data_IF_653464313619
#
_entry.id   IF_653464313619
#
_cell.length_a   1.000
_cell.length_b   1.000
_cell.length_c   1.000
_cell.angle_alpha   90.00
_cell.angle_beta   90.00
_cell.angle_gamma   90.00
#
_symmetry.space_group_name_H-M   'P 1'
#
loop_
_entity.id
_entity.type
_entity.pdbx_description
1 polymer ?
#
# COMPACT_ATOMS: atom_id res chain seq x y z
N UNK A 1 6.61 30.17 13.37
CA UNK A 1 6.39 28.56 12.33
C UNK A 1 5.14 29.15 12.82
N UNK A 2 4.22 29.57 11.69
CA UNK A 2 2.99 29.59 10.93
C UNK A 2 2.37 28.13 10.50
N UNK A 3 1.35 27.24 11.61
CA UNK A 3 0.86 25.74 11.17
C UNK A 3 0.04 26.35 10.45
N UNK A 4 0.02 25.83 9.30
CA UNK A 4 -0.58 25.85 7.84
C UNK A 4 -1.50 24.76 8.15
N UNK A 5 -3.22 25.32 9.01
CA UNK A 5 -4.30 24.41 8.82
C UNK A 5 -4.78 23.99 7.34
N UNK A 6 -4.26 23.26 6.99
CA UNK A 6 -5.48 22.94 5.65
C UNK A 6 -6.94 22.30 6.44
N UNK A 7 -8.34 22.56 6.11
CA UNK A 7 -9.50 22.77 6.90
C UNK A 7 -9.58 21.17 6.49
N UNK A 8 -9.49 20.00 6.95
CA UNK A 8 -10.10 18.59 6.96
C UNK A 8 -11.81 19.50 6.06
N UNK A 9 -11.82 18.67 4.82
CA UNK A 9 -13.30 18.83 4.22
C UNK A 9 -14.19 17.90 4.93
N UNK A 10 -15.11 18.84 6.35
CA UNK A 10 -15.90 17.55 6.92
C UNK A 10 -17.48 17.29 5.52
N UNK A 11 -16.95 16.33 4.82
CA UNK A 11 -18.08 15.86 4.05
C UNK A 11 -18.81 14.39 4.92
N UNK A 12 -19.71 14.99 5.62
CA UNK A 12 -20.53 13.78 6.46
C UNK A 12 -21.36 13.36 5.10
N UNK A 13 -20.75 12.69 4.77
CA UNK A 13 -21.36 11.10 3.94
C UNK A 13 -21.52 10.16 4.97
N UNK A 14 -22.21 9.43 5.63
CA UNK A 14 -22.64 8.87 5.96
C UNK A 14 -22.36 7.37 5.36
N UNK A 15 -20.86 6.94 6.02
CA UNK A 15 -20.51 5.59 4.86
C UNK A 15 -21.56 4.66 5.58
N UNK A 16 -21.38 3.52 4.81
CA UNK A 16 -22.23 2.29 5.20
C UNK A 16 -21.54 1.95 6.90
N UNK A 17 -22.79 1.60 7.55
CA UNK A 17 -22.49 1.31 8.83
C UNK A 17 -22.64 0.09 9.30
N UNK A 18 -21.39 -0.67 9.12
CA UNK A 18 -20.54 -1.86 9.03
C UNK A 18 -21.20 -3.03 10.59
N UNK A 19 -22.84 -2.95 10.91
CA UNK A 19 -23.50 -3.27 11.94
C UNK A 19 -23.51 -4.53 12.17
N UNK A 20 -22.66 -5.53 11.95
CA UNK A 20 -22.91 -6.91 12.08
C UNK A 20 -21.68 -8.01 11.74
N UNK A 21 -20.50 -7.45 11.63
CA UNK A 21 -19.17 -8.11 11.76
C UNK A 21 -18.73 -8.02 13.26
N UNK A 22 -18.49 -9.37 13.55
CA UNK A 22 -17.27 -9.81 14.86
C UNK A 22 -15.58 -8.52 14.66
N UNK A 23 -15.71 -7.80 15.38
CA UNK A 23 -14.91 -6.56 15.48
C UNK A 23 -14.41 -6.35 16.44
N UNK A 24 -12.89 -7.21 16.49
CA UNK A 24 -11.87 -6.78 17.38
C UNK A 24 -11.36 -5.84 17.63
N UNK A 25 -10.95 -4.69 18.16
CA UNK A 25 -10.21 -3.78 18.47
C UNK A 25 -8.79 -4.27 18.35
N UNK A 26 -7.56 -3.94 17.92
CA UNK A 26 -6.51 -4.35 17.61
C UNK A 26 -5.48 -3.13 17.96
N UNK A 27 -5.83 -2.58 17.89
CA UNK A 27 -4.83 -0.83 18.16
C UNK A 27 -5.68 0.32 18.00
N UNK A 28 -4.92 1.35 17.72
CA UNK A 28 -4.96 2.67 17.60
C UNK A 28 -3.90 3.23 16.71
N UNK A 29 -4.39 4.33 15.68
CA UNK A 29 -3.65 4.94 15.03
C UNK A 29 -2.79 6.25 15.63
N UNK A 30 -1.70 6.30 15.92
CA UNK A 30 -0.83 7.17 16.84
C UNK A 30 -0.42 8.74 16.02
N UNK A 31 -0.30 8.51 14.95
CA UNK A 31 -0.01 9.75 14.10
C UNK A 31 -0.29 9.27 12.56
N UNK A 32 -0.46 10.83 11.96
CA UNK A 32 -0.76 10.69 10.41
C UNK A 32 0.27 11.20 9.70
N UNK A 33 1.15 10.94 8.54
CA UNK A 33 1.77 11.88 7.61
C UNK A 33 1.71 11.95 6.50
N UNK A 34 1.87 12.90 5.54
CA UNK A 34 1.56 13.07 4.18
C UNK A 34 2.99 13.15 3.63
N UNK A 35 3.10 12.88 2.25
CA UNK A 35 4.53 13.45 1.20
C UNK A 35 3.34 14.24 0.25
N UNK A 36 3.75 15.46 -0.26
CA UNK A 36 3.32 15.94 -1.56
C UNK A 36 3.65 15.69 -2.53
N UNK A 37 5.24 15.29 -2.49
CA UNK A 37 6.05 14.16 -3.32
C UNK A 37 6.67 13.16 -2.94
N UNK A 38 7.98 12.64 -3.51
CA UNK A 38 8.24 11.31 -3.52
C UNK A 38 9.48 11.39 -2.61
N UNK A 39 10.56 12.74 -3.20
CA UNK A 39 11.06 13.38 -2.70
C UNK A 39 10.90 14.09 -1.32
N UNK A 40 10.18 14.77 -0.92
CA UNK A 40 9.86 15.76 0.28
C UNK A 40 10.06 14.78 1.50
N UNK A 41 10.32 15.89 2.56
CA UNK A 41 10.10 14.79 4.09
C UNK A 41 8.96 14.45 4.45
N UNK A 42 8.72 13.46 4.61
CA UNK A 42 6.89 13.19 5.78
C UNK A 42 6.57 14.43 6.35
N UNK A 43 5.22 15.04 6.54
CA UNK A 43 4.67 15.69 7.40
C UNK A 43 3.24 15.59 8.25
N UNK A 44 3.64 15.59 9.62
CA UNK A 44 2.73 15.58 10.37
C UNK A 44 2.03 16.05 10.19
N UNK A 45 0.05 15.45 10.11
CA UNK A 45 -1.21 15.46 9.71
C UNK A 45 -2.33 15.73 11.02
N UNK A 46 -2.87 16.75 11.50
CA UNK A 46 -3.86 15.92 12.05
C UNK A 46 -4.84 15.32 11.88
N UNK A 47 -5.36 15.58 10.35
CA UNK A 47 -6.33 14.24 9.36
C UNK A 47 -6.04 13.98 8.26
N UNK A 48 -6.25 13.10 7.10
CA UNK A 48 -5.84 12.55 6.36
C UNK A 48 -7.27 12.16 5.57
N UNK A 49 -7.37 12.40 4.56
CA UNK A 49 -8.58 11.86 3.71
C UNK A 49 -8.35 10.90 3.21
N UNK A 50 -8.76 9.30 3.50
CA UNK A 50 -8.85 8.20 2.36
C UNK A 50 -9.49 8.06 1.45
N UNK A 51 -9.27 7.58 -0.06
CA UNK A 51 -10.14 7.81 -0.72
C UNK A 51 -10.03 6.68 -1.40
N UNK A 52 -10.75 5.74 -2.11
CA UNK A 52 -11.32 4.69 -2.18
C UNK A 52 -10.49 4.05 -3.09
N UNK A 53 -10.01 3.09 -3.51
CA UNK A 53 -8.92 2.53 -4.22
C UNK A 53 -7.79 3.51 -4.83
N UNK A 54 -7.50 4.58 -3.69
CA UNK A 54 -6.26 5.80 -4.26
C UNK A 54 -5.60 5.80 -3.44
N UNK A 55 -5.66 5.50 -2.16
CA UNK A 55 -4.64 6.31 -1.06
C UNK A 55 -5.16 7.40 -0.38
N UNK A 56 -4.43 7.92 0.30
CA UNK A 56 -4.46 9.45 1.05
C UNK A 56 -4.36 10.44 0.13
N UNK A 57 -5.38 11.32 0.31
CA UNK A 57 -5.41 12.49 -0.11
C UNK A 57 -4.31 13.70 -0.31
N UNK A 58 -3.50 14.26 -1.57
CA UNK A 58 -2.54 14.77 -1.74
C UNK A 58 -1.37 13.93 -1.42
N UNK A 59 -1.01 12.44 -0.77
CA UNK A 59 -0.08 11.86 -0.73
C UNK A 59 0.52 11.84 -2.38
N UNK A 60 1.84 11.45 -2.22
CA UNK A 60 2.85 10.86 -3.15
C UNK A 60 2.73 9.65 -4.02
N UNK A 61 1.74 8.86 -2.84
CA UNK A 61 1.81 7.52 -3.16
C UNK A 61 0.37 7.21 -3.75
N UNK A 62 -0.54 8.75 -3.74
CA UNK A 62 -2.25 7.94 -3.93
C UNK A 62 -2.39 7.72 -6.01
N UNK A 63 -2.21 6.32 -5.55
CA UNK A 63 -2.54 5.92 -7.19
C UNK A 63 -3.12 5.00 -6.73
N UNK A 64 -4.09 4.23 -8.28
CA UNK A 64 -5.02 3.50 -7.85
C UNK A 64 -5.01 2.37 -8.67
N UNK A 65 -3.62 2.09 -9.00
CA UNK A 65 -3.15 1.21 -9.91
C UNK A 65 -1.46 0.72 -9.17
N UNK A 66 -1.37 1.20 -7.89
CA UNK A 66 -0.57 0.74 -6.97
C UNK A 66 -0.96 -0.05 -5.97
N UNK A 67 -0.17 -1.21 -5.55
CA UNK A 67 -0.73 -1.49 -3.99
C UNK A 67 0.14 -1.08 -3.02
N UNK A 68 0.76 0.15 -3.15
CA UNK A 68 1.62 0.52 -2.25
C UNK A 68 0.96 2.05 -2.09
N UNK A 69 -0.49 2.04 -1.65
CA UNK A 69 -0.83 3.05 -1.49
C UNK A 69 -0.63 3.66 -0.55
N UNK A 70 -0.37 3.50 1.00
CA UNK A 70 -0.04 3.58 1.69
C UNK A 70 0.35 2.90 2.89
N UNK A 71 1.72 3.04 3.86
CA UNK A 71 2.85 2.19 4.78
C UNK A 71 2.02 2.45 5.99
N UNK A 72 1.30 1.56 7.09
CA UNK A 72 1.68 1.27 8.02
C UNK A 72 2.62 0.75 9.08
N UNK A 73 3.39 1.53 9.82
CA UNK A 73 4.35 1.50 10.72
C UNK A 73 4.21 1.17 12.06
N UNK A 74 4.93 0.29 12.99
CA UNK A 74 4.54 -0.11 14.21
C UNK A 74 5.50 1.34 15.18
N UNK A 75 4.51 1.84 16.12
CA UNK A 75 5.25 2.60 17.08
C UNK A 75 6.34 2.37 18.02
N UNK A 76 6.06 0.89 18.10
CA UNK A 76 7.23 0.41 19.27
C UNK A 76 8.71 -0.21 18.97
N UNK A 77 8.81 -0.16 17.02
CA UNK A 77 9.48 -0.23 16.29
C UNK A 77 10.72 1.21 15.98
N UNK A 78 10.02 2.06 16.55
CA UNK A 78 10.65 3.95 16.76
C UNK A 78 11.19 3.71 18.24
N UNK A 79 10.49 3.21 19.47
CA UNK A 79 10.99 3.31 20.74
C UNK A 79 12.81 1.78 21.00
N UNK A 80 11.98 1.17 20.62
CA UNK A 80 12.82 -0.50 20.40
C UNK A 80 14.24 0.18 19.93
N UNK A 81 14.17 0.66 18.87
CA UNK A 81 15.40 0.92 17.63
C UNK A 81 15.92 2.85 17.96
N UNK A 82 15.40 3.05 18.93
CA UNK A 82 15.09 5.26 19.22
C UNK A 82 15.65 5.40 17.43
N UNK A 83 14.65 5.49 16.64
CA UNK A 83 14.40 6.09 15.62
C UNK A 83 14.44 7.38 15.44
N UNK A 84 14.11 8.62 14.91
CA UNK A 84 14.12 9.47 14.81
C UNK A 84 12.57 9.86 13.76
N UNK A 85 11.56 10.99 14.47
CA UNK A 85 10.25 10.81 13.49
C UNK A 85 9.95 10.75 12.45
N UNK A 86 9.46 9.53 11.53
CA UNK A 86 9.03 9.42 10.15
C UNK A 86 10.84 8.70 9.69
N UNK A 87 11.32 7.94 10.26
CA UNK A 87 12.20 7.29 9.82
C UNK A 87 12.04 6.64 8.61
N UNK A 88 10.81 5.76 9.01
CA UNK A 88 10.27 4.63 8.37
C UNK A 88 9.27 5.06 7.00
N UNK A 89 8.94 6.33 6.97
CA UNK A 89 8.17 7.14 5.69
C UNK A 89 7.25 6.47 5.95
N UNK A 90 6.64 6.78 7.07
CA UNK A 90 5.38 5.99 6.90
C UNK A 90 4.10 6.80 6.71
N UNK A 91 2.58 6.61 6.50
CA UNK A 91 1.56 7.14 6.13
C UNK A 91 0.40 7.03 7.39
N UNK A 92 1.08 6.04 8.14
CA UNK A 92 0.05 5.68 9.49
C UNK A 92 1.10 5.28 10.47
N UNK A 93 1.61 5.96 12.06
CA UNK A 93 2.09 5.11 13.10
C UNK A 93 1.11 4.79 13.53
N UNK A 94 0.46 3.07 14.42
CA UNK A 94 0.31 2.87 14.93
C UNK A 94 0.73 2.04 16.03
N UNK A 95 -0.27 1.79 16.85
CA UNK A 95 0.55 0.90 18.15
C UNK A 95 0.11 -0.41 18.31
N UNK A 96 0.00 -0.94 16.87
CA UNK A 96 0.00 -2.72 16.51
C UNK A 96 1.23 -3.15 15.68
N UNK A 97 1.78 -4.79 16.51
CA UNK A 97 2.88 -5.03 15.71
C UNK A 97 2.89 -5.24 14.14
N UNK A 98 3.37 -4.68 13.16
CA UNK A 98 2.79 -4.81 11.74
C UNK A 98 3.54 -5.82 10.98
N UNK A 99 4.71 -6.46 11.96
CA UNK A 99 4.72 -8.06 11.23
C UNK A 99 4.43 -9.33 11.81
N UNK A 100 3.13 -8.87 12.75
CA UNK A 100 2.36 -9.68 13.04
C UNK A 100 0.91 -10.14 11.66
N UNK A 101 0.92 -8.96 11.14
CA UNK A 101 -0.26 -8.68 10.36
C UNK A 101 0.14 -9.59 9.06
N UNK A 102 -1.17 -9.83 8.34
CA UNK A 102 -0.87 -10.87 7.09
C UNK A 102 -1.69 -10.04 5.96
N UNK A 103 -0.85 -10.78 5.01
CA UNK A 103 -1.89 -10.09 3.64
C UNK A 103 -2.89 -10.70 3.47
N UNK A 104 -3.61 -9.86 2.80
CA UNK A 104 -5.07 -9.96 3.06
C UNK A 104 -5.74 -9.59 3.52
N UNK A 105 -5.71 -9.77 4.97
CA UNK A 105 -6.34 -9.11 6.28
C UNK A 105 -6.95 -7.72 6.11
N UNK A 106 -8.10 -7.55 6.63
CA UNK A 106 -9.26 -5.96 6.30
C UNK A 106 -9.44 -5.72 7.56
N UNK A 107 -8.86 -4.27 7.55
CA UNK A 107 -8.70 -3.50 9.24
C UNK A 107 -9.91 -2.43 8.48
N UNK A 108 -10.74 -2.05 10.23
CA UNK A 108 -11.20 -0.79 9.41
C UNK A 108 -10.46 0.35 10.80
N UNK A 109 -10.08 1.59 10.37
CA UNK A 109 -9.66 2.49 10.65
C UNK A 109 -10.83 4.35 10.85
N UNK A 110 -10.78 3.95 12.56
CA UNK A 110 -11.79 5.30 12.97
C UNK A 110 -13.40 4.66 12.18
N UNK A 111 -14.16 4.79 12.08
CA UNK A 111 -15.52 4.88 11.40
C UNK A 111 -15.95 4.04 10.18
N UNK A 112 -15.12 4.77 9.07
CA UNK A 112 -15.25 4.67 7.70
C UNK A 112 -14.04 4.06 7.23
N UNK A 113 -13.02 3.81 7.03
CA UNK A 113 -12.14 3.41 6.40
C UNK A 113 -11.46 2.37 6.53
N UNK A 114 -11.98 1.36 5.46
CA UNK A 114 -11.51 0.18 5.27
C UNK A 114 -9.92 -0.07 4.58
N UNK A 115 -9.18 -0.40 5.01
CA UNK A 115 -7.53 -1.09 4.49
C UNK A 115 -7.36 -2.52 3.99
N UNK A 116 -7.11 -2.74 3.05
CA UNK A 116 -6.54 -4.02 2.42
C UNK A 116 -5.32 -4.20 3.03
N UNK A 117 -4.95 -5.00 3.58
CA UNK A 117 -3.52 -5.49 4.02
C UNK A 117 -2.73 -5.60 2.43
N UNK A 118 -1.50 -5.71 2.31
CA UNK A 118 -0.80 -5.88 1.17
C UNK A 118 0.29 -7.10 1.16
N UNK A 119 1.03 -6.29 1.85
CA UNK A 119 2.56 -7.28 1.88
C UNK A 119 3.66 -6.61 2.71
N UNK A 120 4.68 -7.23 3.36
CA UNK A 120 5.43 -6.61 4.20
C UNK A 120 6.47 -5.05 3.30
N UNK A 121 6.54 -4.54 3.69
CA UNK A 121 7.34 -3.34 3.39
C UNK A 121 8.74 -3.37 3.33
N UNK A 122 9.68 -4.34 2.17
CA UNK A 122 11.03 -4.93 2.60
C UNK A 122 11.73 -3.47 2.85
N UNK A 123 12.23 -3.68 3.85
CA UNK A 123 13.63 -2.56 4.48
C UNK A 123 14.87 -2.33 3.43
N UNK A 124 14.78 -1.22 2.93
CA UNK A 124 15.62 -1.04 1.40
C UNK A 124 17.24 0.10 2.14
N UNK A 125 17.55 -0.32 1.14
CA UNK A 125 18.72 0.66 1.48
C UNK A 125 19.11 1.91 1.84
N UNK A 126 17.45 2.64 1.32
CA UNK A 126 17.24 3.89 1.54
C UNK A 126 17.30 4.50 3.13
N UNK A 127 16.87 3.27 4.13
CA UNK A 127 16.84 3.63 5.23
C UNK A 127 18.48 3.51 6.14
N UNK A 128 19.48 3.40 4.93
CA UNK A 128 20.93 3.05 5.70
C UNK A 128 21.53 4.37 5.53
N UNK A 129 20.51 5.50 4.34
CA UNK A 129 20.62 6.85 4.42
C UNK A 129 20.70 7.97 6.16
N UNK A 130 19.50 6.77 7.00
CA UNK A 130 19.70 7.57 8.26
C UNK A 130 20.10 7.25 9.51
N UNK A 131 20.81 6.10 9.14
CA UNK A 131 21.44 5.27 10.02
C UNK A 131 21.92 4.06 9.15
N UNK A 132 23.35 3.66 9.43
CA UNK A 132 23.95 2.58 8.50
C UNK A 132 23.64 1.59 9.05
N UNK A 133 23.15 0.04 8.56
CA UNK A 133 22.71 -1.17 9.13
C UNK A 133 21.38 -0.88 9.40
N UNK A 134 21.07 0.24 9.26
CA UNK A 134 19.11 0.29 9.74
C UNK A 134 18.49 -0.77 9.02
N UNK A 135 18.45 -1.27 7.91
CA UNK A 135 17.38 -1.70 6.76
C UNK A 135 18.07 -3.71 7.59
N UNK A 136 19.14 -3.83 8.24
CA UNK A 136 19.28 -5.37 8.66
C UNK A 136 18.55 -5.46 9.74
N UNK A 137 18.38 -4.45 10.73
CA UNK A 137 17.81 -4.18 12.20
C UNK A 137 16.59 -4.17 12.18
N UNK A 138 16.07 -3.87 10.92
CA UNK A 138 14.52 -3.47 10.68
C UNK A 138 13.85 -4.98 10.42
N UNK A 139 14.90 -5.64 9.69
CA UNK A 139 14.41 -7.29 8.82
C UNK A 139 12.81 -7.15 8.66
N UNK A 140 11.88 -7.37 9.03
CA UNK A 140 10.43 -7.46 9.03
C UNK A 140 9.42 -6.76 9.37
N UNK A 141 10.16 -5.88 9.94
CA UNK A 141 9.04 -4.98 11.23
C UNK A 141 9.12 -3.59 10.23
N UNK A 142 9.70 -3.46 9.13
CA UNK A 142 9.66 -1.70 8.25
C UNK A 142 8.27 -1.34 8.45
N UNK A 143 6.96 -2.63 8.13
CA UNK A 143 5.70 -2.06 8.03
C UNK A 143 4.66 -2.69 7.15
N UNK A 144 4.06 -2.33 7.05
CA UNK A 144 2.43 -3.37 6.52
C UNK A 144 2.29 -2.19 5.17
N UNK A 145 2.25 -2.45 4.09
CA UNK A 145 1.64 -1.80 2.20
C UNK A 145 0.53 -1.85 2.77
N UNK A 146 -0.32 -0.73 2.17
CA UNK A 146 -2.19 -1.06 2.54
C UNK A 146 -2.87 -0.23 1.40
N UNK A 147 -4.00 -0.67 1.00
CA UNK A 147 -4.55 -0.18 -0.26
C UNK A 147 -5.99 0.38 0.94
N UNK A 148 -6.22 1.55 0.30
CA UNK A 148 -7.90 1.88 0.86
C UNK A 148 -9.06 0.95 -0.20
N UNK A 149 -10.25 0.28 0.57
CA UNK A 149 -11.56 -0.35 0.09
C UNK A 149 -12.48 0.79 0.30
N UNK A 150 -12.66 1.29 1.47
CA UNK A 150 -13.34 2.26 1.79
C UNK A 150 -12.60 3.72 2.16
N UNK A 151 -13.11 4.74 1.32
CA UNK A 151 -12.80 5.79 1.74
C UNK A 151 -13.59 6.42 3.26
N UNK A 152 -12.59 7.69 3.86
CA UNK A 152 -13.38 8.39 4.81
C UNK A 152 -11.96 9.31 5.59
N UNK A 153 -12.37 10.13 6.55
CA UNK A 153 -11.15 10.68 7.38
C UNK A 153 -10.57 10.20 8.46
N UNK A 154 -9.49 9.85 8.36
CA UNK A 154 -8.37 9.61 9.58
C UNK A 154 -7.62 10.69 10.26
N UNK A 155 -8.13 10.22 11.48
CA UNK A 155 -7.42 10.98 13.13
C UNK A 155 -6.66 10.47 13.76
N UNK A 156 -5.30 10.77 14.41
CA UNK A 156 -4.63 10.24 15.48
C UNK A 156 -5.97 10.24 16.42
N UNK A 157 -5.91 8.48 17.47
CA UNK A 157 -6.84 8.35 18.35
C UNK A 157 -7.91 7.52 17.31
N UNK A 158 -7.78 7.13 16.25
CA UNK A 158 -8.79 6.54 15.41
C UNK A 158 -8.74 5.02 16.18
N UNK A 159 -9.60 4.25 16.11
CA UNK A 159 -9.21 2.89 16.66
C UNK A 159 -9.26 1.89 15.82
N UNK A 160 -8.49 1.06 15.82
CA UNK A 160 -8.08 0.39 14.75
C UNK A 160 -8.65 -1.25 14.87
N UNK A 161 -9.51 -1.59 14.14
CA UNK A 161 -10.16 -3.41 14.10
C UNK A 161 -9.82 -4.17 13.19
N UNK A 162 -9.42 -5.14 13.39
CA UNK A 162 -9.37 -6.59 12.41
C UNK A 162 -11.23 -7.08 12.46
N UNK A 163 -11.41 -7.30 11.14
CA UNK A 163 -12.91 -7.01 10.36
C UNK A 163 -13.17 -8.91 11.00
N UNK A 164 -11.93 -9.50 10.53
CA UNK A 164 -11.97 -11.04 10.40
C UNK A 164 -12.19 -11.35 9.37
N UNK A 165 -12.06 -10.38 8.37
CA UNK A 165 -12.49 -10.58 6.46
C UNK A 165 -10.75 -10.65 6.33
N UNK A 166 -10.85 -11.48 5.04
CA UNK A 166 -9.53 -12.04 4.28
C UNK A 166 -9.15 -12.05 3.01
N UNK A 167 -9.10 -11.49 2.66
CA UNK A 167 -9.05 -11.36 0.59
C UNK A 167 -7.68 -12.25 0.24
N UNK A 168 -8.32 -12.82 -0.92
CA UNK A 168 -6.67 -12.75 -1.57
C UNK A 168 -5.42 -12.70 -1.47
N UNK A 169 -4.18 -13.28 -0.99
CA UNK A 169 -2.76 -12.74 -0.23
C UNK A 169 -1.97 -12.71 -1.39
N UNK A 170 -1.14 -10.92 -0.98
CA UNK A 170 -0.45 -10.78 -1.62
C UNK A 170 0.80 -11.37 -1.60
N UNK A 171 2.06 -11.71 -2.33
CA UNK A 171 3.17 -12.59 -1.71
C UNK A 171 4.06 -11.27 -1.09
N UNK A 172 4.94 -11.56 -0.03
CA UNK A 172 6.08 -10.35 0.36
C UNK A 172 7.33 -10.61 -0.76
N UNK A 173 7.45 -12.39 -1.83
CA UNK A 173 8.36 -12.30 -2.80
C UNK A 173 7.65 -11.13 -4.24
N UNK A 174 8.60 -10.47 -4.88
CA UNK A 174 8.23 -9.50 -5.60
C UNK A 174 8.32 -10.50 -7.13
N UNK A 175 9.20 -11.39 -7.14
CA UNK A 175 9.01 -12.34 -8.28
C UNK A 175 7.44 -12.88 -8.14
N UNK A 176 7.34 -13.33 -7.33
CA UNK A 176 5.60 -13.62 -7.31
C UNK A 176 4.42 -12.79 -7.65
N UNK A 177 4.96 -11.76 -7.51
CA UNK A 177 4.06 -10.36 -7.10
C UNK A 177 3.84 -10.55 -8.84
N UNK A 178 5.12 -9.85 -9.57
CA UNK A 178 5.76 -10.15 -10.80
C UNK A 178 4.43 -11.26 -11.57
N UNK A 179 4.84 -12.44 -11.34
CA UNK A 179 3.86 -13.56 -11.80
C UNK A 179 2.36 -13.12 -11.62
N UNK A 180 1.95 -13.29 -10.46
CA UNK A 180 0.75 -12.48 -10.52
C UNK A 180 -0.22 -11.58 -11.59
N UNK A 181 0.45 -10.06 -11.68
CA UNK A 181 0.76 -9.24 -12.22
C UNK A 181 0.52 -9.84 -13.68
N UNK A 182 1.62 -10.68 -14.41
CA UNK A 182 1.40 -11.04 -15.55
C UNK A 182 0.29 -12.51 -15.87
N UNK A 183 -0.02 -12.78 -14.73
CA UNK A 183 -1.15 -14.26 -14.78
C UNK A 183 -2.47 -13.45 -14.85
N UNK A 184 -2.66 -12.44 -14.18
CA UNK A 184 -3.59 -11.57 -14.65
C UNK A 184 -4.18 -10.86 -16.02
N UNK A 185 -2.78 -10.57 -16.79
CA UNK A 185 -3.06 -9.87 -18.15
C UNK A 185 -3.69 -10.47 -19.19
N UNK A 186 -4.91 -9.73 -19.54
CA UNK A 186 -5.98 -10.40 -20.63
C UNK A 186 -4.88 -11.27 -21.66
N UNK A 187 -5.22 -11.95 -22.30
CA UNK A 187 -4.37 -12.99 -23.69
C UNK A 187 -3.85 -12.05 -24.43
N UNK A 188 -5.25 -10.73 -25.03
CA UNK A 188 -4.78 -10.17 -26.69
C UNK A 188 -3.79 -8.80 -26.00
N UNK A 189 -3.45 -8.70 -24.59
CA UNK A 189 -2.76 -7.55 -24.18
C UNK A 189 -1.24 -7.78 -23.39
N UNK A 190 -0.65 -6.77 -24.23
CA UNK A 190 0.84 -6.40 -23.43
C UNK A 190 1.10 -5.56 -22.26
N UNK A 191 1.78 -5.46 -21.23
CA UNK A 191 2.11 -4.24 -20.01
C UNK A 191 3.61 -4.01 -20.61
N UNK A 192 3.65 -2.99 -20.35
CA UNK A 192 4.95 -2.32 -20.14
C UNK A 192 5.47 -2.40 -18.69
N UNK A 193 6.96 -2.62 -18.59
CA UNK A 193 7.69 -2.54 -17.88
C UNK A 193 7.51 -1.99 -16.85
N UNK A 194 7.29 -0.72 -16.77
CA UNK A 194 6.69 0.28 -15.88
C UNK A 194 5.65 0.31 -15.06
N UNK A 195 4.52 0.03 -15.88
CA UNK A 195 3.29 -0.85 -15.30
C UNK A 195 3.49 -1.95 -14.26
N UNK A 196 3.61 -2.99 -15.29
CA UNK A 196 4.45 -3.95 -14.32
C UNK A 196 4.77 -3.91 -13.28
N UNK A 197 5.78 -3.33 -12.72
CA UNK A 197 6.40 -2.89 -11.65
C UNK A 197 5.57 -2.26 -10.81
N UNK A 198 4.63 -1.34 -10.90
CA UNK A 198 3.74 -0.16 -10.88
C UNK A 198 2.55 -1.37 -9.98
N UNK A 199 2.14 -1.72 -10.72
CA UNK A 199 1.31 -2.73 -10.70
C UNK A 199 1.71 -4.36 -9.36
N UNK A 200 2.55 -4.80 -9.36
CA UNK A 200 3.52 -5.36 -8.53
C UNK A 200 4.44 -4.81 -7.36
N UNK A 201 4.29 -3.64 -7.25
CA UNK A 201 4.61 -2.74 -5.85
C UNK A 201 6.21 -2.68 -6.12
N UNK A 202 6.77 -3.58 -7.26
CA UNK A 202 8.18 -3.40 -7.27
C UNK A 202 8.49 -1.82 -7.27
N UNK A 203 9.71 -1.40 -6.86
CA UNK A 203 10.47 -0.07 -7.34
C UNK A 203 11.15 -0.19 -8.74
N UNK A 204 11.03 0.87 -9.39
CA UNK A 204 11.25 1.01 -11.06
C UNK A 204 12.93 0.86 -11.40
N UNK A 205 13.58 0.34 -10.20
CA UNK A 205 15.16 0.49 -10.62
C UNK A 205 14.77 -1.18 -11.55
N UNK A 206 13.90 -1.76 -10.50
CA UNK A 206 13.81 -3.39 -11.01
C UNK A 206 13.27 -3.81 -12.85
N UNK A 207 12.70 -2.33 -13.22
CA UNK A 207 12.62 -3.08 -14.51
C UNK A 207 13.62 -3.46 -15.44
N UNK A 208 14.92 -3.63 -15.14
CA UNK A 208 16.23 -3.44 -15.82
C UNK A 208 16.24 -5.44 -15.30
N UNK A 209 15.74 -5.75 -14.54
CA UNK A 209 15.48 -7.65 -14.52
C UNK A 209 14.65 -7.92 -15.00
N UNK A 210 13.49 -6.97 -15.49
CA UNK A 210 12.15 -8.09 -15.95
C UNK A 210 12.41 -9.07 -16.87
N UNK A 211 13.29 -8.29 -18.09
CA UNK A 211 13.30 -8.82 -19.21
C UNK A 211 13.95 -10.86 -19.35
N UNK A 212 15.16 -10.81 -18.18
CA UNK A 212 15.73 -11.63 -17.35
C UNK A 212 14.30 -12.77 -16.82
N UNK A 213 13.75 -11.92 -16.08
CA UNK A 213 13.14 -12.65 -14.79
C UNK A 213 11.97 -13.28 -16.14
N UNK A 214 11.75 -12.93 -16.76
CA UNK A 214 10.10 -13.10 -17.22
C UNK A 214 10.77 -14.54 -18.64
N UNK A 215 11.68 -14.26 -18.95
CA UNK A 215 12.14 -15.13 -20.12
C UNK A 215 12.38 -16.82 -19.45
N UNK A 216 12.94 -16.57 -17.55
CA UNK A 216 13.08 -17.95 -17.03
C UNK A 216 11.81 -18.49 -16.36
N UNK A 217 10.83 -17.30 -16.60
CA UNK A 217 9.38 -18.09 -16.51
C UNK A 217 8.81 -19.10 -17.40
N UNK A 218 9.55 -18.83 -18.97
CA UNK A 218 9.11 -19.62 -19.95
C UNK A 218 8.12 -19.01 -20.81
N UNK A 219 7.99 -19.92 -21.88
CA UNK A 219 7.80 -19.17 -23.27
C UNK A 219 6.04 -18.73 -23.28
N UNK A 220 5.21 -19.18 -22.09
CA UNK A 220 3.85 -18.27 -22.54
C UNK A 220 4.53 -17.35 -21.11
N UNK A 221 5.12 -17.18 -21.06
CA UNK A 221 5.11 -15.34 -20.24
C UNK A 221 6.10 -14.57 -21.70
N UNK A 222 6.52 -14.84 -22.36
CA UNK A 222 7.61 -14.28 -23.37
C UNK A 222 6.54 -12.93 -24.52
N UNK A 223 7.22 -12.05 -24.11
CA UNK A 223 6.08 -10.89 -25.11
C UNK A 223 5.17 -10.36 -24.69
N UNK A 224 5.37 -11.08 -23.48
CA UNK A 224 3.86 -10.54 -22.79
C UNK A 224 3.75 -9.15 -21.71
N UNK A 225 5.59 -8.98 -20.83
CA UNK A 225 5.82 -7.53 -20.93
C UNK A 225 6.80 -7.31 -22.18
N UNK A 226 6.60 -5.60 -22.00
CA UNK A 226 7.52 -5.21 -23.17
C UNK A 226 7.88 -3.28 -22.81
N UNK A 227 9.26 -3.16 -23.01
CA UNK A 227 9.50 -1.46 -22.89
C UNK A 227 8.14 -0.60 -23.54
N UNK A 228 8.83 0.60 -22.94
CA UNK A 228 7.62 1.22 -23.55
C UNK A 228 7.78 2.30 -25.34
N UNK A 229 8.90 1.61 -25.45
CA UNK A 229 9.42 2.13 -27.25
C UNK A 229 9.14 1.04 -27.64
N UNK A 230 8.20 -0.27 -27.10
CA UNK A 230 8.43 -1.77 -28.20
C UNK A 230 6.96 -1.19 -29.17
N UNK A 231 7.69 -1.88 -30.28
CA UNK A 231 6.38 -1.83 -31.35
C UNK A 231 5.13 -2.78 -31.32
N UNK A 232 4.76 -3.34 -30.50
CA UNK A 232 4.01 -4.65 -30.86
C UNK A 232 2.64 -3.22 -30.79
N UNK A 233 1.62 -3.68 -31.27
CA UNK A 233 0.34 -3.20 -31.89
C UNK A 233 -1.05 -3.92 -30.65
N UNK A 234 -0.67 -4.57 -29.82
CA UNK A 234 -1.40 -5.23 -28.97
C UNK A 234 -1.62 -4.34 -28.00
N UNK A 235 -2.68 -4.03 -27.19
CA UNK A 235 -3.31 -3.23 -26.39
C UNK A 235 -2.72 -3.10 -25.49
N UNK A 236 -2.32 -1.82 -24.58
CA UNK A 236 -1.58 -2.11 -23.50
C UNK A 236 -2.33 -1.51 -22.30
N UNK A 237 -2.01 -3.24 -21.32
CA UNK A 237 -3.24 -3.03 -20.14
C UNK A 237 -2.46 -2.28 -19.11
N UNK A 238 -3.28 -1.52 -18.33
CA UNK A 238 -2.59 -0.30 -17.50
C UNK A 238 -2.82 -1.04 -15.92
N UNK A 239 -3.54 -2.26 -15.64
CA UNK A 239 -3.58 -2.71 -14.45
C UNK A 239 -5.70 -2.70 -14.24
N UNK A 240 -6.34 -3.00 -15.06
CA UNK A 240 -7.82 -2.85 -15.12
C UNK A 240 -8.21 -4.17 -14.70
N UNK A 241 -8.99 -4.05 -13.27
CA UNK A 241 -9.57 -4.93 -13.05
C UNK A 241 -8.63 -5.86 -11.82
N UNK A 242 -7.71 -5.70 -12.02
CA UNK A 242 -6.47 -6.08 -10.53
C UNK A 242 -6.99 -5.87 -9.58
N UNK A 243 -7.08 -5.14 -8.82
CA UNK A 243 -7.47 -4.62 -7.71
C UNK A 243 -9.26 -4.94 -7.58
N UNK A 244 -9.76 -5.04 -8.43
CA UNK A 244 -11.30 -4.77 -8.08
C UNK A 244 -11.80 -6.29 -7.10
N UNK A 245 -12.50 -6.03 -6.24
CA UNK A 245 -12.83 -6.86 -4.91
C UNK A 245 -14.66 -6.92 -4.80
N UNK A 246 -15.14 -6.81 -5.85
CA UNK A 246 -16.54 -6.48 -5.82
C UNK A 246 -17.40 -6.84 -5.06
N UNK A 247 -17.25 -8.38 -4.83
CA UNK A 247 -18.07 -9.16 -3.63
C UNK A 247 -18.02 -8.83 -2.42
N UNK A 248 -16.93 -8.18 -2.06
CA UNK A 248 -16.57 -7.52 -0.24
C UNK A 248 -17.26 -6.21 0.22
N UNK A 249 -17.68 -5.43 -0.66
CA UNK A 249 -18.57 -4.01 -0.70
C UNK A 249 -20.35 -4.99 -0.55
N UNK A 250 -20.58 -5.80 -0.70
CA UNK A 250 -21.83 -6.66 -0.53
C UNK A 250 -21.92 -6.93 0.57
N UNK A 251 -21.21 -7.76 1.51
CA UNK A 251 -20.55 -8.46 2.82
C UNK A 251 -21.22 -7.60 3.63
N UNK A 252 -20.55 -5.90 3.34
CA UNK A 252 -20.22 -4.73 5.03
C UNK A 252 -21.69 -3.73 4.18
N UNK A 253 -22.21 -3.93 3.52
CA UNK A 253 -23.99 -3.48 3.75
C UNK A 253 -24.62 -4.04 3.88
#
# INVERSE_FOLDING_TARGET
MRRFRLPCLSNRHAGPRFANLDRMQIGTLQALTLRTTRHSPPRQVECADAVAARGLLGDAHADRYSPRQLLLADAGVYRDLALPAHALRENLLVDIDTAALASGMVLQVGNDVLLRLMFQCEACGNLDAFRPGLSRLLDDRRGMLARVLSGGTLRPGDAIRDLRLSLPAWSDDWHERVLMVLDALPLDAVIEYRDLARLAGVQSSYCRAFPRMIRNLGPDYAGRAVAANDSSTAPRWKGDGLFDHAPILHLVE
#
